data_IF_518938861734
#
_entry.id   IF_518938861734
#
_cell.length_a   1.000
_cell.length_b   1.000
_cell.length_c   1.000
_cell.angle_alpha   90.00
_cell.angle_beta   90.00
_cell.angle_gamma   90.00
#
_symmetry.space_group_name_H-M   'P 1'
#
loop_
_entity.id
_entity.type
_entity.pdbx_description
1 polymer ?
#
# COMPACT_ATOMS: atom_id res chain seq x y z
N UNK A 1 26.10 61.07 -20.64
CA UNK A 1 27.12 60.89 -19.74
C UNK A 1 27.70 59.71 -19.57
N UNK A 2 27.88 58.92 -19.94
CA UNK A 2 28.96 58.44 -20.23
C UNK A 2 30.05 57.82 -19.18
N UNK A 3 30.38 56.63 -19.22
CA UNK A 3 31.11 55.43 -20.29
C UNK A 3 31.05 54.45 -19.44
N UNK A 4 31.35 53.13 -20.19
CA UNK A 4 31.63 52.04 -20.39
C UNK A 4 33.19 51.94 -19.78
N UNK A 5 33.54 50.43 -19.59
CA UNK A 5 35.02 49.89 -19.84
C UNK A 5 35.01 48.16 -20.35
N UNK A 6 35.01 48.11 -21.77
CA UNK A 6 35.50 46.98 -22.04
C UNK A 6 37.27 46.95 -21.37
N UNK A 7 37.89 45.62 -22.12
CA UNK A 7 38.71 44.62 -22.32
C UNK A 7 38.54 43.43 -22.66
N UNK A 8 39.74 43.18 -23.57
CA UNK A 8 39.36 42.63 -25.16
C UNK A 8 39.69 41.24 -25.13
N UNK A 9 38.91 41.12 -26.71
CA UNK A 9 39.19 39.77 -27.41
C UNK A 9 40.32 39.70 -28.62
N UNK A 10 41.27 38.81 -28.35
CA UNK A 10 42.45 38.34 -29.40
C UNK A 10 42.08 36.26 -29.17
N UNK A 11 41.60 36.04 -30.01
CA UNK A 11 41.97 35.82 -31.83
C UNK A 11 43.31 35.04 -31.98
N UNK A 12 42.69 34.23 -32.75
CA UNK A 12 43.55 32.87 -33.94
C UNK A 12 44.57 32.02 -32.68
N UNK A 13 43.71 30.92 -33.22
CA UNK A 13 44.77 29.68 -34.15
C UNK A 13 43.76 28.69 -34.83
N UNK A 14 43.61 28.50 -36.23
CA UNK A 14 42.30 27.15 -37.00
C UNK A 14 43.45 26.25 -37.64
N UNK A 15 43.14 25.26 -37.57
CA UNK A 15 42.91 23.90 -38.70
C UNK A 15 43.80 23.19 -38.67
N UNK A 16 43.79 21.60 -38.73
CA UNK A 16 43.78 20.71 -39.65
C UNK A 16 43.35 19.56 -39.11
N UNK A 17 42.31 18.74 -39.86
CA UNK A 17 41.86 17.43 -40.60
C UNK A 17 43.06 16.43 -40.53
N UNK A 18 43.07 15.19 -39.98
CA UNK A 18 43.35 14.03 -40.82
C UNK A 18 42.69 12.65 -40.50
N UNK A 19 42.08 11.89 -41.37
CA UNK A 19 41.64 10.22 -41.24
C UNK A 19 42.59 9.65 -41.15
N UNK A 20 42.98 8.29 -40.80
CA UNK A 20 42.93 7.38 -40.99
C UNK A 20 42.55 5.71 -40.60
N UNK A 21 41.87 5.04 -41.69
CA UNK A 21 41.54 3.66 -41.56
C UNK A 21 42.52 2.63 -41.44
N UNK A 22 42.90 1.73 -40.70
CA UNK A 22 43.30 0.63 -41.22
C UNK A 22 42.77 -0.46 -40.74
N UNK A 23 42.14 -1.59 -41.72
CA UNK A 23 41.73 -2.95 -42.01
C UNK A 23 43.04 -3.36 -41.90
N UNK A 24 42.85 -4.84 -41.22
CA UNK A 24 43.75 -5.87 -41.34
C UNK A 24 42.72 -6.96 -41.24
N UNK A 25 42.52 -7.74 -42.43
CA UNK A 25 41.90 -9.00 -42.76
C UNK A 25 43.33 -10.08 -42.55
N UNK A 26 42.50 -11.51 -42.00
CA UNK A 26 43.82 -12.71 -41.81
C UNK A 26 42.70 -13.61 -41.82
N UNK A 27 42.66 -14.45 -43.36
CA UNK A 27 41.94 -15.46 -43.74
C UNK A 27 42.57 -16.74 -44.12
N UNK A 28 42.35 -18.19 -44.16
CA UNK A 28 42.67 -19.47 -44.66
C UNK A 28 43.50 -20.33 -43.58
N UNK A 29 43.68 -21.15 -43.22
CA UNK A 29 42.43 -22.47 -43.71
C UNK A 29 42.66 -23.54 -43.03
N UNK A 30 41.45 -24.28 -42.88
CA UNK A 30 41.16 -25.83 -43.06
C UNK A 30 41.95 -26.69 -42.61
N UNK A 31 41.23 -27.70 -41.51
CA UNK A 31 41.03 -29.35 -41.44
C UNK A 31 40.90 -29.92 -40.21
N UNK A 32 39.77 -30.56 -40.84
CA UNK A 32 38.99 -31.63 -39.94
C UNK A 32 39.28 -32.39 -38.78
N UNK A 33 37.79 -33.03 -37.39
CA UNK A 33 37.13 -33.44 -37.74
C UNK A 33 36.42 -34.50 -36.81
N UNK A 34 35.00 -34.98 -36.59
CA UNK A 34 34.62 -35.39 -35.49
C UNK A 34 34.15 -34.32 -34.42
N UNK A 35 32.65 -34.58 -34.27
CA UNK A 35 31.53 -34.82 -33.61
C UNK A 35 31.71 -35.73 -32.47
N UNK A 36 30.44 -34.97 -31.76
CA UNK A 36 29.39 -35.60 -31.27
C UNK A 36 27.97 -34.87 -31.18
N UNK A 37 27.16 -34.87 -32.26
CA UNK A 37 25.77 -34.48 -32.48
C UNK A 37 24.92 -35.20 -31.47
N UNK A 38 23.64 -34.07 -31.09
CA UNK A 38 22.73 -34.29 -30.85
C UNK A 38 21.89 -32.94 -30.72
N UNK A 39 21.48 -32.30 -31.63
CA UNK A 39 20.24 -32.35 -32.60
C UNK A 39 19.15 -31.20 -31.54
N UNK A 40 18.68 -30.05 -31.92
CA UNK A 40 17.74 -29.58 -31.97
C UNK A 40 16.92 -29.52 -33.38
N UNK A 41 15.82 -30.26 -33.21
CA UNK A 41 15.05 -30.61 -34.17
C UNK A 41 14.15 -29.07 -33.63
N UNK A 42 14.16 -28.27 -35.26
CA UNK A 42 13.38 -27.47 -34.99
C UNK A 42 11.88 -28.16 -35.73
N UNK A 43 11.43 -28.69 -35.16
CA UNK A 43 10.03 -28.97 -35.22
C UNK A 43 9.19 -28.17 -35.01
N UNK A 44 8.74 -27.35 -36.47
CA UNK A 44 7.51 -26.23 -36.65
C UNK A 44 5.78 -26.63 -35.54
N UNK A 45 6.26 -25.72 -34.54
CA UNK A 45 5.44 -25.06 -33.39
C UNK A 45 5.44 -24.27 -33.01
N UNK A 46 4.35 -23.69 -33.53
CA UNK A 46 4.08 -21.73 -33.14
C UNK A 46 3.44 -21.96 -31.40
N UNK A 47 4.26 -22.28 -30.40
CA UNK A 47 4.09 -22.38 -29.30
C UNK A 47 3.84 -20.71 -28.89
N UNK A 48 2.42 -20.29 -29.38
CA UNK A 48 1.88 -18.91 -28.87
C UNK A 48 2.00 -19.24 -27.05
N UNK A 49 3.52 -18.47 -26.60
CA UNK A 49 3.12 -18.73 -25.70
C UNK A 49 2.23 -17.57 -25.39
N UNK A 50 1.45 -17.96 -24.40
CA UNK A 50 0.05 -16.84 -23.67
C UNK A 50 0.28 -16.56 -22.63
N UNK A 51 1.16 -15.61 -22.81
CA UNK A 51 1.41 -14.36 -21.25
C UNK A 51 -0.55 -13.61 -21.63
N UNK A 52 -0.69 -14.66 -20.90
CA UNK A 52 -1.81 -13.83 -20.33
C UNK A 52 -1.95 -12.58 -20.01
N UNK A 53 -2.49 -11.46 -20.30
CA UNK A 53 -2.26 -10.19 -20.19
C UNK A 53 -2.25 -9.86 -18.73
N UNK A 54 -1.26 -9.21 -17.71
CA UNK A 54 -1.13 -8.68 -16.27
C UNK A 54 -2.06 -7.80 -15.88
N UNK A 55 -3.03 -8.65 -15.14
CA UNK A 55 -4.56 -7.31 -14.50
C UNK A 55 -4.25 -6.12 -14.11
N UNK A 56 -4.70 -4.88 -14.48
CA UNK A 56 -4.29 -3.72 -14.05
C UNK A 56 -4.66 -3.62 -12.56
N UNK A 57 -3.66 -3.58 -11.67
CA UNK A 57 -3.47 -3.14 -10.55
C UNK A 57 -4.62 -1.80 -9.65
N UNK A 58 -5.05 -2.49 -8.47
CA UNK A 58 -6.49 -1.66 -8.33
C UNK A 58 -5.66 -1.19 -6.95
N UNK A 59 -6.67 -0.43 -6.13
CA UNK A 59 -5.65 0.39 -5.16
C UNK A 59 -6.72 0.27 -3.86
N UNK A 60 -6.78 -0.38 -2.93
CA UNK A 60 -8.08 -0.14 -1.81
C UNK A 60 -7.23 1.05 -0.40
N UNK A 61 -7.98 1.83 -0.40
CA UNK A 61 -7.98 3.21 0.51
C UNK A 61 -8.96 2.99 1.51
N UNK A 62 -8.64 3.54 2.64
CA UNK A 62 -9.41 3.56 3.93
C UNK A 62 -9.62 4.49 5.10
N UNK A 63 -10.14 5.55 5.66
CA UNK A 63 -10.40 6.09 6.37
C UNK A 63 -11.18 5.47 8.03
N UNK A 64 -11.54 5.81 8.65
CA UNK A 64 -11.80 5.33 10.02
C UNK A 64 -12.33 6.58 10.63
N UNK A 65 -13.42 6.73 11.73
CA UNK A 65 -14.26 7.69 12.24
C UNK A 65 -13.10 8.24 13.00
N UNK A 66 -13.09 9.93 12.81
CA UNK A 66 -12.20 10.96 13.50
C UNK A 66 -12.62 10.58 14.80
N UNK A 67 -13.18 10.13 15.67
CA UNK A 67 -13.25 9.69 17.05
C UNK A 67 -12.28 8.20 17.59
N UNK A 68 -11.77 7.79 16.91
CA UNK A 68 -11.24 6.62 16.85
C UNK A 68 -9.63 6.75 16.88
N UNK A 69 -9.21 6.49 18.19
CA UNK A 69 -7.96 6.38 18.54
C UNK A 69 -7.48 5.20 17.86
N UNK A 70 -5.45 5.13 18.20
CA UNK A 70 -4.50 4.07 17.47
C UNK A 70 -4.89 3.17 17.32
N UNK A 71 -5.19 2.55 18.67
CA UNK A 71 -5.72 1.10 18.66
C UNK A 71 -7.05 0.10 17.89
N UNK A 72 -7.78 1.37 17.92
CA UNK A 72 -9.00 0.40 17.06
C UNK A 72 -8.43 0.80 15.89
N UNK A 73 -7.87 1.66 15.19
CA UNK A 73 -7.67 1.77 14.00
C UNK A 73 -6.65 0.78 13.38
N UNK A 74 -5.68 0.21 14.31
CA UNK A 74 -4.94 -0.94 14.14
C UNK A 74 -5.76 -2.24 13.80
N UNK A 75 -6.71 -2.07 14.19
CA UNK A 75 -7.65 -3.64 14.90
C UNK A 75 -8.42 -2.97 13.22
N UNK A 76 -9.01 -1.93 12.66
CA UNK A 76 -9.81 -1.71 11.68
C UNK A 76 -8.90 -2.15 10.20
N UNK A 77 -7.47 -1.84 10.37
CA UNK A 77 -5.90 -2.65 9.22
C UNK A 77 -6.57 -3.74 9.36
N UNK A 78 -6.52 -4.74 10.21
CA UNK A 78 -6.52 -5.67 10.02
C UNK A 78 -7.80 -6.74 9.24
N UNK A 79 -9.09 -6.16 9.48
CA UNK A 79 -10.63 -6.35 8.70
C UNK A 79 -10.07 -6.18 7.41
N UNK A 80 -9.45 -4.44 7.01
CA UNK A 80 -9.26 -4.26 5.81
C UNK A 80 -7.93 -5.11 5.00
N UNK A 81 -7.31 -5.48 5.68
CA UNK A 81 -5.42 -6.71 5.24
C UNK A 81 -6.20 -7.52 4.82
N UNK A 82 -7.59 -8.12 5.61
CA UNK A 82 -7.74 -9.34 5.22
C UNK A 82 -8.63 -10.02 4.10
N UNK A 83 -9.67 -8.20 4.10
CA UNK A 83 -10.09 -8.23 3.15
C UNK A 83 -9.39 -8.15 1.64
N UNK A 84 -7.85 -6.97 1.44
CA UNK A 84 -7.42 -7.33 0.73
C UNK A 84 -6.44 -8.37 0.28
N UNK A 85 -6.34 -9.37 1.35
CA UNK A 85 -5.66 -10.68 0.93
C UNK A 85 -7.16 -11.55 -0.05
N UNK A 86 -8.18 -11.48 0.54
CA UNK A 86 -9.39 -12.01 -0.51
C UNK A 86 -9.15 -11.61 -1.60
N UNK A 87 -9.28 -10.25 -1.88
CA UNK A 87 -8.91 -9.69 -2.99
C UNK A 87 -8.27 -10.23 -4.19
N UNK A 88 -6.97 -10.70 -3.61
CA UNK A 88 -6.20 -10.75 -4.16
C UNK A 88 -6.04 -12.00 -4.66
N UNK A 89 -6.96 -13.19 -4.61
CA UNK A 89 -7.45 -14.22 -4.82
C UNK A 89 -8.04 -14.43 -6.33
N UNK A 90 -8.51 -13.10 -6.95
CA UNK A 90 -8.40 -13.22 -8.08
C UNK A 90 -8.28 -12.00 -9.33
N UNK A 91 -7.94 -11.02 -8.45
CA UNK A 91 -7.19 -9.80 -9.20
C UNK A 91 -6.11 -8.84 -7.70
N UNK A 92 -5.74 -8.22 -8.52
CA UNK A 92 -4.33 -7.84 -8.22
C UNK A 92 -4.62 -6.23 -7.29
N UNK A 93 -4.69 -6.49 -6.28
CA UNK A 93 -5.17 -5.09 -4.97
C UNK A 93 -3.64 -4.87 -4.08
N UNK A 94 -3.61 -3.59 -4.19
CA UNK A 94 -2.52 -2.59 -2.87
C UNK A 94 -3.38 -2.20 -1.86
N UNK A 95 -3.16 -2.23 -0.94
CA UNK A 95 -3.48 -1.93 0.40
C UNK A 95 -2.62 -0.43 0.15
N UNK A 96 -3.61 0.47 0.02
CA UNK A 96 -2.66 2.24 0.74
C UNK A 96 -2.86 2.37 2.04
N UNK A 97 -2.07 2.69 3.16
CA UNK A 97 -1.88 2.75 4.80
C UNK A 97 -2.62 3.83 4.47
N UNK A 98 -3.58 4.31 5.35
CA UNK A 98 -3.71 5.59 5.54
C UNK A 98 -2.24 6.32 7.10
N UNK A 99 -2.06 7.38 6.50
CA UNK A 99 -1.49 8.45 7.20
C UNK A 99 -1.95 8.76 8.64
N UNK A 100 -1.03 8.43 9.16
CA UNK A 100 -1.63 8.88 11.04
C UNK A 100 -1.99 10.44 11.07
N UNK A 101 -2.64 11.10 11.59
CA UNK A 101 -3.02 12.03 11.79
C UNK A 101 -4.21 12.65 12.26
N UNK A 102 -3.97 13.69 13.21
CA UNK A 102 -5.53 14.25 13.97
C UNK A 102 -6.08 13.13 15.34
N UNK A 103 -5.39 11.78 15.61
CA UNK A 103 -6.35 11.10 16.64
C UNK A 103 -6.57 11.85 17.89
N UNK A 104 -7.49 12.11 19.05
CA UNK A 104 -8.20 12.59 19.52
C UNK A 104 -7.33 12.81 20.84
N UNK A 105 -6.78 11.66 20.72
CA UNK A 105 -5.77 11.22 22.22
C UNK A 105 -4.42 12.09 22.19
N UNK A 106 -4.19 12.65 20.94
CA UNK A 106 -2.66 12.95 20.50
C UNK A 106 -2.92 14.86 20.87
N UNK A 107 -2.56 15.08 22.04
CA UNK A 107 -2.46 16.06 23.07
C UNK A 107 -1.00 17.38 22.58
N UNK A 108 -0.09 16.55 22.33
CA UNK A 108 1.26 17.02 22.10
C UNK A 108 0.86 18.75 21.08
N UNK A 109 1.02 19.69 22.24
CA UNK A 109 1.42 20.74 20.96
C UNK A 109 2.98 20.80 20.56
N UNK A 110 2.51 21.51 19.40
CA UNK A 110 3.80 22.32 18.95
C UNK A 110 4.26 20.88 17.69
N UNK A 111 3.67 19.92 18.10
CA UNK A 111 4.40 18.45 17.24
C UNK A 111 3.73 18.70 15.79
N UNK A 112 3.59 18.47 14.42
CA UNK A 112 3.25 18.27 13.84
C UNK A 112 2.92 17.17 13.76
N UNK A 113 1.48 16.82 13.86
CA UNK A 113 0.65 15.62 14.24
C UNK A 113 -0.45 14.86 12.81
N UNK A 114 0.26 15.11 11.62
CA UNK A 114 -0.39 14.95 10.42
C UNK A 114 0.32 14.54 9.23
N UNK A 115 -0.43 13.44 8.80
CA UNK A 115 0.28 12.57 7.28
C UNK A 115 1.62 12.39 8.06
N UNK A 116 1.75 11.61 8.98
CA UNK A 116 3.03 10.84 9.51
C UNK A 116 2.34 9.18 8.95
N UNK A 117 3.48 8.77 8.22
CA UNK A 117 3.69 7.48 7.26
C UNK A 117 4.05 6.33 8.24
N UNK A 118 3.13 5.50 7.75
CA UNK A 118 2.93 3.94 8.83
C UNK A 118 4.57 4.00 9.14
N UNK A 119 5.29 3.35 8.46
CA UNK A 119 7.32 3.38 9.03
C UNK A 119 7.57 4.10 10.28
N UNK A 120 6.76 4.87 10.41
CA UNK A 120 7.33 5.80 11.75
C UNK A 120 6.77 4.76 13.01
N UNK A 121 5.96 4.34 13.04
CA UNK A 121 5.16 3.12 13.79
C UNK A 121 5.66 1.80 14.20
N UNK A 122 5.17 1.49 12.14
CA UNK A 122 5.24 -0.10 11.72
C UNK A 122 6.51 -0.55 11.31
N UNK A 123 6.93 -1.45 11.12
CA UNK A 123 7.86 -2.22 10.20
C UNK A 123 6.88 -2.77 8.57
N UNK A 124 6.58 -1.66 7.77
CA UNK A 124 6.16 -1.75 6.43
C UNK A 124 6.74 -3.16 5.98
N UNK A 125 7.72 -3.81 5.66
CA UNK A 125 8.47 -4.62 5.14
C UNK A 125 7.31 -5.97 5.48
N UNK A 126 7.52 -6.30 6.98
CA UNK A 126 6.36 -7.02 7.63
C UNK A 126 5.35 -6.93 7.54
N UNK A 127 4.75 -5.79 7.28
CA UNK A 127 3.25 -6.13 6.57
C UNK A 127 3.24 -6.20 5.42
N UNK A 128 4.06 -6.10 4.91
CA UNK A 128 4.10 -6.97 2.87
C UNK A 128 4.31 -8.08 3.09
N UNK A 129 4.50 -8.59 3.76
CA UNK A 129 4.56 -10.49 4.21
C UNK A 129 3.12 -11.31 4.15
N UNK A 130 2.11 -10.25 5.10
CA UNK A 130 0.76 -10.27 4.63
C UNK A 130 -0.03 -10.29 3.42
N UNK A 131 0.01 -8.56 3.22
CA UNK A 131 -0.82 -8.37 1.74
C UNK A 131 0.41 -7.04 1.24
N UNK A 132 -0.22 -6.90 -0.12
CA UNK A 132 0.51 -6.05 -1.21
C UNK A 132 0.64 -4.37 -0.04
N UNK A 133 1.31 -3.63 0.61
CA UNK A 133 1.26 -2.74 0.71
C UNK A 133 1.84 -1.74 0.36
N UNK A 134 1.15 -0.34 0.40
CA UNK A 134 2.36 0.86 0.18
C UNK A 134 1.55 2.36 0.80
N UNK A 135 2.48 3.48 1.26
CA UNK A 135 2.23 4.31 1.59
C UNK A 135 1.62 5.63 0.93
N UNK A 136 0.76 6.00 1.32
CA UNK A 136 0.00 6.94 0.70
C UNK A 136 0.60 8.06 -0.13
N UNK A 137 2.01 8.34 0.12
CA UNK A 137 2.42 9.41 -0.38
C UNK A 137 3.24 8.64 -1.70
N UNK A 138 3.65 7.33 -1.91
CA UNK A 138 3.85 6.53 -2.46
C UNK A 138 2.84 5.89 -3.57
N UNK A 139 1.10 5.81 -3.28
CA UNK A 139 0.63 5.57 -4.07
C UNK A 139 0.36 7.29 -5.46
N UNK A 140 0.33 8.19 -4.60
CA UNK A 140 0.57 9.33 -5.38
C UNK A 140 1.43 8.75 -6.59
N UNK A 141 2.91 9.37 -6.14
CA UNK A 141 4.24 8.85 -7.35
C UNK A 141 3.66 8.37 -7.83
N UNK A 142 3.24 7.18 -7.72
CA UNK A 142 2.91 5.69 -8.83
C UNK A 142 1.55 6.49 -9.71
N UNK A 143 0.71 6.71 -8.96
CA UNK A 143 -0.41 7.12 -10.37
C UNK A 143 -0.60 8.58 -10.97
N UNK A 144 0.51 9.18 -10.00
CA UNK A 144 1.18 10.61 -10.79
C UNK A 144 -0.51 11.55 -10.25
N UNK A 145 -1.19 11.57 -9.66
CA UNK A 145 -1.74 12.43 -9.07
C UNK A 145 -2.72 11.98 -7.59
N UNK A 146 -2.91 12.45 -7.01
CA UNK A 146 -3.93 12.35 -5.56
C UNK A 146 -5.32 11.91 -5.72
N UNK A 147 -5.46 11.28 -7.26
CA UNK A 147 -7.14 10.98 -7.36
C UNK A 147 -7.19 9.83 -6.57
N UNK A 148 -8.89 9.68 -6.02
CA UNK A 148 -9.18 8.66 -5.75
C UNK A 148 -10.30 8.21 -6.96
N UNK A 149 -10.63 7.34 -7.34
CA UNK A 149 -12.22 7.10 -8.74
C UNK A 149 -13.15 7.28 -7.55
N UNK A 150 -13.63 6.30 -6.96
CA UNK A 150 -14.42 6.06 -5.70
C UNK A 150 -14.70 6.29 -4.69
N UNK A 151 -15.44 6.88 -3.70
CA UNK A 151 -15.37 6.69 -2.52
C UNK A 151 -16.73 6.12 -2.19
N UNK A 152 -16.36 4.93 -1.40
CA UNK A 152 -17.88 4.12 -0.83
C UNK A 152 -17.66 5.02 0.93
N UNK A 153 -18.32 5.58 1.56
CA UNK A 153 -18.76 6.45 2.60
C UNK A 153 -20.19 5.15 3.22
N UNK A 154 -19.45 4.09 4.16
CA UNK A 154 -19.88 3.33 5.39
C UNK A 154 -21.12 3.77 6.09
N UNK A 155 -22.30 3.87 6.98
CA UNK A 155 -22.83 4.04 7.56
C UNK A 155 -23.79 2.68 8.02
N UNK A 156 -24.47 2.83 9.30
CA UNK A 156 -25.50 1.64 9.80
C UNK A 156 -26.97 2.10 8.99
N UNK A 157 -27.35 0.88 8.87
CA UNK A 157 -28.82 0.73 8.26
C UNK A 157 -29.55 2.02 8.78
N UNK A 158 -30.46 2.66 8.80
CA UNK A 158 -30.96 4.19 9.65
C UNK A 158 -31.96 3.25 10.16
N UNK A 159 -32.77 2.43 9.73
CA UNK A 159 -33.45 1.60 10.33
C UNK A 159 -33.60 0.58 11.48
N UNK A 160 -32.11 0.68 11.54
CA UNK A 160 -30.87 -0.39 12.44
C UNK A 160 -31.75 -2.15 12.08
N UNK A 161 -31.37 -2.81 13.39
CA UNK A 161 -32.13 -4.38 13.01
C UNK A 161 -33.13 -4.58 13.89
N UNK A 162 -34.47 -4.83 13.37
CA UNK A 162 -34.93 -5.19 14.75
C UNK A 162 -35.11 -7.14 14.74
N UNK A 163 -36.24 -7.29 15.78
CA UNK A 163 -35.90 -8.70 16.41
C UNK A 163 -34.89 -9.34 16.81
N UNK A 164 -33.58 -8.62 16.99
CA UNK A 164 -32.39 -9.78 17.72
C UNK A 164 -31.89 -10.54 16.38
N UNK A 165 -31.99 -10.01 14.85
CA UNK A 165 -32.22 -11.15 14.09
C UNK A 165 -30.73 -9.53 13.00
N UNK A 166 -29.47 -10.56 13.55
CA UNK A 166 -27.97 -9.93 12.55
C UNK A 166 -28.14 -10.43 11.33
N UNK A 167 -28.32 -9.89 10.28
CA UNK A 167 -28.47 -10.36 9.21
C UNK A 167 -27.54 -9.17 7.73
N UNK A 168 -26.63 -10.43 7.74
CA UNK A 168 -25.54 -9.99 6.37
C UNK A 168 -25.91 -9.23 5.31
N UNK A 169 -25.62 -7.53 4.99
CA UNK A 169 -26.37 -6.82 4.12
C UNK A 169 -25.58 -5.40 3.95
N UNK A 170 -25.59 -5.59 2.47
CA UNK A 170 -24.58 -4.04 2.28
C UNK A 170 -25.96 -3.64 0.82
N UNK A 171 -26.25 -1.94 0.85
CA UNK A 171 -27.15 -1.21 0.41
C UNK A 171 -26.47 -0.53 -0.15
N UNK A 172 -26.49 -0.01 -1.16
CA UNK A 172 -26.40 1.96 -1.73
C UNK A 172 -27.94 2.21 -1.08
N UNK A 173 -27.23 3.15 -0.51
CA UNK A 173 -28.20 4.12 0.44
C UNK A 173 -28.25 5.77 0.38
N UNK A 174 -29.18 6.48 0.38
CA UNK A 174 -28.80 7.97 0.94
C UNK A 174 -27.71 8.34 2.04
N UNK A 175 -27.25 9.05 2.07
CA UNK A 175 -26.34 9.27 3.12
C UNK A 175 -27.11 10.06 4.71
N UNK A 176 -26.73 8.82 5.76
CA UNK A 176 -28.08 9.64 6.67
C UNK A 176 -27.14 10.84 7.29
N UNK A 177 -25.92 10.74 7.26
CA UNK A 177 -25.62 12.30 7.99
C UNK A 177 -25.05 13.27 6.70
N UNK A 178 -25.07 14.59 6.56
CA UNK A 178 -24.44 15.04 5.80
C UNK A 178 -23.28 14.77 5.52
N UNK A 179 -22.25 14.54 4.19
CA UNK A 179 -21.42 13.84 4.02
C UNK A 179 -20.22 14.92 4.03
N UNK A 180 -19.01 14.98 4.96
CA UNK A 180 -18.20 15.22 5.19
C UNK A 180 -16.81 15.82 3.93
N UNK A 181 -17.22 15.03 2.18
CA UNK A 181 -17.02 15.49 0.74
C UNK A 181 -18.33 16.29 0.66
N UNK A 182 -17.57 17.40 -0.16
CA UNK A 182 -18.45 18.12 -1.14
C UNK A 182 -17.85 18.53 -2.32
N UNK A 183 -18.51 19.15 -2.99
CA UNK A 183 -18.65 18.62 -4.60
C UNK A 183 -17.76 20.37 -4.61
N UNK A 184 -16.59 20.84 -5.51
CA UNK A 184 -16.09 21.61 -5.54
C UNK A 184 -16.36 22.07 -7.21
N UNK A 185 -15.73 23.02 -7.58
CA UNK A 185 -16.71 24.05 -8.78
C UNK A 185 -16.23 23.37 -10.05
N UNK A 186 -15.27 22.07 -9.91
CA UNK A 186 -14.22 21.25 -11.05
C UNK A 186 -15.23 20.09 -11.22
N UNK A 187 -16.40 19.76 -10.29
CA UNK A 187 -17.13 18.52 -10.14
C UNK A 187 -16.38 17.15 -8.91
N UNK A 188 -15.11 17.89 -8.67
CA UNK A 188 -14.35 16.89 -7.57
C UNK A 188 -14.98 16.70 -5.84
N UNK A 189 -14.82 15.72 -5.40
CA UNK A 189 -14.93 15.55 -4.40
C UNK A 189 -14.07 16.19 -3.17
N UNK A 190 -14.04 17.02 -2.80
CA UNK A 190 -13.29 17.71 -1.85
C UNK A 190 -13.40 16.93 0.26
N UNK A 191 -12.29 16.58 0.33
CA UNK A 191 -12.89 16.34 1.63
C UNK A 191 -11.56 16.41 2.78
N UNK A 192 -11.36 15.53 3.71
CA UNK A 192 -10.56 15.61 4.93
C UNK A 192 -8.78 14.94 4.16
N UNK A 193 -9.27 13.72 3.43
CA UNK A 193 -8.07 12.86 2.89
C UNK A 193 -6.52 13.20 3.86
N UNK A 194 -6.67 12.49 4.75
CA UNK A 194 -5.86 12.86 6.18
C UNK A 194 -4.63 13.92 6.04
N UNK A 195 -5.31 14.95 5.54
CA UNK A 195 -4.48 16.34 6.00
C UNK A 195 -3.70 16.66 4.39
N UNK A 196 -4.27 15.84 3.28
CA UNK A 196 -3.67 16.07 1.65
C UNK A 196 -4.88 16.80 1.32
N UNK A 197 -4.22 17.90 1.02
CA UNK A 197 -5.39 19.15 -0.07
C UNK A 197 -5.65 19.07 -1.30
N UNK A 198 -4.27 18.23 -2.09
CA UNK A 198 -4.42 18.14 -3.05
C UNK A 198 -5.45 16.99 -3.46
N UNK A 199 -5.57 15.94 -2.42
CA UNK A 199 -6.09 14.82 -2.96
C UNK A 199 -7.86 15.41 -2.91
N UNK A 200 -8.62 14.46 -3.99
CA UNK A 200 -9.92 14.48 -4.37
C UNK A 200 -10.15 13.13 -4.94
N UNK A 201 -11.69 12.90 -5.21
CA UNK A 201 -12.46 11.86 -5.63
C UNK A 201 -13.40 12.47 -6.79
N UNK A 202 -13.51 11.58 -7.57
CA UNK A 202 -14.36 11.53 -8.75
C UNK A 202 -15.83 11.51 -8.25
N UNK A 203 -15.89 10.41 -7.55
CA UNK A 203 -17.37 9.62 -7.39
C UNK A 203 -17.38 9.45 -5.75
N UNK A 204 -18.53 9.68 -5.40
CA UNK A 204 -19.01 9.33 -3.70
C UNK A 204 -20.34 8.76 -3.60
N UNK A 205 -20.52 7.74 -2.79
CA UNK A 205 -21.64 6.99 -2.43
C UNK A 205 -21.91 6.62 -1.31
N UNK A 206 -22.90 6.31 -0.73
CA UNK A 206 -23.27 5.96 0.73
C UNK A 206 -23.67 4.52 0.93
N UNK A 207 -22.74 3.79 1.55
CA UNK A 207 -23.05 2.36 1.63
C UNK A 207 -23.85 2.29 3.21
N UNK A 208 -25.11 1.62 3.09
CA UNK A 208 -25.65 1.10 4.74
C UNK A 208 -25.15 -0.36 4.49
N UNK A 209 -24.27 -0.80 5.54
CA UNK A 209 -23.67 -1.92 5.99
C UNK A 209 -24.11 -2.62 7.33
N UNK A 210 -24.34 -4.05 6.95
CA UNK A 210 -24.60 -4.91 8.70
C UNK A 210 -23.23 -6.42 7.85
N UNK A 211 -22.29 -5.60 7.92
CA UNK A 211 -21.16 -6.82 6.94
C UNK A 211 -19.91 -7.22 7.94
N UNK A 212 -19.24 -8.13 7.30
CA UNK A 212 -18.26 -8.73 7.34
C UNK A 212 -17.16 -8.08 6.60
N UNK A 213 -16.17 -7.79 6.66
CA UNK A 213 -15.38 -6.89 5.49
C UNK A 213 -15.13 -7.99 3.93
N UNK A 214 -14.94 -9.16 4.29
CA UNK A 214 -15.10 -9.57 2.96
C UNK A 214 -16.15 -9.55 1.90
N UNK A 215 -17.75 -9.45 2.61
CA UNK A 215 -18.81 -9.20 1.93
C UNK A 215 -18.51 -8.25 1.27
N UNK A 216 -17.60 -7.14 1.08
CA UNK A 216 -17.18 -5.98 0.25
C UNK A 216 -16.81 -6.47 -1.25
N UNK A 217 -16.16 -8.16 -1.09
CA UNK A 217 -15.50 -8.31 -2.65
C UNK A 217 -16.47 -8.43 -3.85
N UNK A 218 -17.83 -8.82 -4.18
CA UNK A 218 -18.73 -8.11 -5.42
C UNK A 218 -18.60 -6.87 -5.20
N UNK A 219 -18.60 -6.23 -4.32
CA UNK A 219 -19.49 -4.56 -4.72
C UNK A 219 -17.67 -3.76 -5.20
N UNK A 220 -16.77 -4.50 -4.48
CA UNK A 220 -15.01 -3.94 -4.93
C UNK A 220 -15.17 -4.57 -6.33
N UNK A 221 -15.09 -5.61 -6.30
CA UNK A 221 -14.42 -6.26 -7.66
C UNK A 221 -15.56 -6.18 -8.84
N UNK A 222 -16.80 -6.64 -8.83
CA UNK A 222 -17.67 -7.05 -9.32
C UNK A 222 -18.62 -5.57 -10.26
N UNK A 223 -19.09 -5.38 -9.06
CA UNK A 223 -20.37 -3.85 -9.50
C UNK A 223 -19.57 -2.76 -10.16
N UNK A 224 -18.23 -2.90 -9.99
CA UNK A 224 -17.48 -1.20 -10.29
C UNK A 224 -16.20 -1.68 -11.20
N UNK A 225 -15.66 -0.62 -12.14
CA UNK A 225 -14.48 -1.09 -12.95
C UNK A 225 -13.45 0.24 -12.56
N UNK A 226 -13.93 1.48 -10.80
CA UNK A 226 -12.70 1.76 -10.27
C UNK A 226 -11.39 1.25 -10.25
N UNK A 227 -10.54 2.33 -10.20
CA UNK A 227 -8.96 1.79 -10.18
C UNK A 227 -8.40 1.72 -8.76
N UNK A 228 -8.97 2.68 -8.00
CA UNK A 228 -9.04 3.57 -6.76
C UNK A 228 -10.22 4.07 -5.98
N UNK A 229 -10.24 2.80 -5.41
CA UNK A 229 -11.56 2.73 -4.10
C UNK A 229 -11.29 3.04 -2.51
N UNK A 230 -12.00 4.20 -2.51
CA UNK A 230 -11.34 4.74 -0.83
C UNK A 230 -12.94 4.21 0.04
N UNK A 231 -12.80 3.15 1.29
CA UNK A 231 -13.81 2.89 2.24
C UNK A 231 -13.78 3.85 3.21
N UNK A 232 -14.56 4.73 3.19
CA UNK A 232 -14.47 5.75 4.37
C UNK A 232 -15.48 5.22 5.81
N UNK A 233 -15.33 5.23 7.14
CA UNK A 233 -15.69 4.63 8.17
C UNK A 233 -15.52 2.93 8.10
N UNK A 234 -14.36 2.63 7.66
CA UNK A 234 -14.19 1.46 7.84
C UNK A 234 -14.77 0.74 9.20
N UNK A 235 -14.48 1.24 9.94
CA UNK A 235 -14.81 0.79 11.19
C UNK A 235 -16.36 0.37 11.39
N UNK A 236 -17.09 0.28 10.51
CA UNK A 236 -18.56 -0.21 10.78
C UNK A 236 -18.44 -1.72 9.96
N UNK A 237 -17.18 -2.35 9.46
CA UNK A 237 -17.04 -3.72 8.90
C UNK A 237 -16.75 -4.55 10.09
N UNK A 238 -17.30 -5.77 10.01
CA UNK A 238 -16.34 -6.91 11.07
C UNK A 238 -15.62 -7.77 10.45
N UNK A 239 -15.00 -8.20 11.87
CA UNK A 239 -13.54 -8.86 11.15
C UNK A 239 -14.64 -10.14 10.50
N UNK A 240 -13.82 -10.91 9.45
CA UNK A 240 -14.51 -12.57 8.94
C UNK A 240 -14.47 -13.40 10.28
N UNK A 241 -13.33 -13.62 10.68
CA UNK A 241 -13.14 -14.65 11.33
C UNK A 241 -12.14 -14.23 12.33
N UNK A 242 -12.76 -13.86 13.39
CA UNK A 242 -12.48 -13.42 14.48
C UNK A 242 -11.45 -14.22 15.64
N UNK A 243 -10.30 -13.91 15.76
CA UNK A 243 -9.33 -15.01 16.56
C UNK A 243 -9.07 -16.01 15.85
N UNK A 244 -9.12 -16.25 14.22
CA UNK A 244 -8.82 -17.62 13.33
C UNK A 244 -7.29 -16.85 13.19
N UNK A 245 -7.04 -17.90 11.61
CA UNK A 245 -5.50 -18.24 11.13
C UNK A 245 -5.32 -16.89 10.24
N UNK A 246 -6.05 -16.29 9.49
CA UNK A 246 -5.77 -14.71 9.26
C UNK A 246 -6.08 -13.55 10.13
N UNK A 247 -6.94 -14.05 11.24
CA UNK A 247 -7.29 -12.92 11.83
C UNK A 247 -5.21 -12.71 12.49
N UNK A 248 -5.00 -13.84 13.11
CA UNK A 248 -3.73 -14.02 13.98
C UNK A 248 -2.39 -13.52 12.53
N UNK A 249 -2.67 -14.08 11.24
CA UNK A 249 -1.77 -13.44 10.22
C UNK A 249 -2.07 -11.71 10.34
N UNK A 250 -2.55 -11.40 9.81
CA UNK A 250 -2.74 -10.22 9.71
C UNK A 250 -2.30 -9.34 11.65
N UNK A 251 -2.26 -9.90 12.20
CA UNK A 251 -1.83 -9.29 13.56
C UNK A 251 -0.44 -9.15 13.85
N UNK A 252 0.00 -10.67 13.78
CA UNK A 252 1.02 -11.06 13.57
C UNK A 252 2.54 -10.01 12.62
N UNK A 253 2.01 -9.53 11.36
CA UNK A 253 2.69 -8.61 10.28
C UNK A 253 2.81 -7.34 11.21
N UNK A 254 1.65 -6.72 12.01
CA UNK A 254 1.96 -5.67 12.60
C UNK A 254 3.35 -5.57 13.66
N UNK A 255 4.09 -5.62 13.32
CA UNK A 255 5.45 -5.49 13.75
C UNK A 255 6.13 -3.87 13.61
N UNK A 256 6.14 -3.68 15.07
CA UNK A 256 6.66 -2.30 16.08
C UNK A 256 7.94 -1.92 14.53
N UNK A 257 8.09 -0.65 14.28
CA UNK A 257 9.35 0.04 13.49
C UNK A 257 10.90 -0.49 14.65
N UNK A 258 11.77 -0.70 13.97
CA UNK A 258 13.19 -1.12 14.75
C UNK A 258 13.38 0.10 15.46
N UNK A 259 13.19 1.11 14.87
CA UNK A 259 14.13 2.13 15.75
C UNK A 259 13.12 2.69 17.48
N UNK A 260 11.46 2.01 17.75
CA UNK A 260 10.83 2.09 18.19
C UNK A 260 11.04 0.76 19.69
N UNK A 261 11.65 -0.40 18.66
CA UNK A 261 11.90 -1.34 19.49
C UNK A 261 13.42 -0.96 19.96
N UNK A 262 13.95 -0.81 19.12
CA UNK A 262 15.40 -0.18 19.99
C UNK A 262 15.80 0.55 21.62
N UNK A 263 14.30 1.85 21.16
CA UNK A 263 14.04 2.60 22.36
C UNK A 263 13.37 1.58 23.68
N UNK A 264 12.49 0.74 23.22
CA UNK A 264 12.15 -0.03 24.12
C UNK A 264 13.04 -0.67 25.16
N UNK A 265 13.82 -1.34 24.34
CA UNK A 265 14.92 -2.27 24.43
C UNK A 265 16.10 -2.08 25.28
N UNK A 266 16.73 -1.00 24.96
CA UNK A 266 17.62 -0.16 25.73
C UNK A 266 16.71 0.40 27.29
N UNK A 267 15.36 1.08 27.26
CA UNK A 267 15.00 1.10 28.09
C UNK A 267 15.08 -0.12 29.40
N UNK A 268 14.18 -1.16 28.91
CA UNK A 268 14.13 -2.59 29.63
C UNK A 268 15.86 -2.68 30.03
N UNK A 269 16.35 -2.72 29.36
CA UNK A 269 18.06 -3.03 29.83
C UNK A 269 18.50 -2.19 30.97
N UNK A 270 17.98 -0.70 30.89
CA UNK A 270 18.80 0.50 31.65
C UNK A 270 17.66 0.24 32.88
N UNK A 271 16.99 0.26 32.71
CA UNK A 271 15.48 0.47 34.29
C UNK A 271 15.03 -0.74 34.67
N UNK A 272 15.14 -2.36 33.76
CA UNK A 272 14.28 -3.39 34.54
C UNK A 272 15.05 -4.53 34.79
N UNK A 273 16.00 -4.40 34.22
CA UNK A 273 17.01 -5.73 34.37
C UNK A 273 16.65 -6.79 33.26
N UNK A 274 15.69 -6.19 31.98
CA UNK A 274 15.63 -7.01 31.30
C UNK A 274 16.35 -6.92 29.74
N UNK A 275 16.46 -7.93 29.36
CA UNK A 275 16.64 -8.06 28.10
C UNK A 275 16.12 -9.55 27.41
N UNK A 276 16.23 -9.75 25.79
CA UNK A 276 15.36 -10.71 25.50
C UNK A 276 15.86 -11.85 25.13
N UNK A 277 17.15 -12.10 25.29
CA UNK A 277 18.24 -13.51 25.71
C UNK A 277 17.44 -13.48 27.32
N UNK A 278 17.89 -13.11 28.42
CA UNK A 278 17.29 -12.95 30.19
C UNK A 278 15.48 -13.47 30.14
N UNK A 279 14.72 -12.63 29.03
CA UNK A 279 13.41 -13.27 29.36
C UNK A 279 13.00 -14.13 28.57
N UNK A 280 13.84 -14.73 27.84
CA UNK A 280 13.40 -15.88 26.25
C UNK A 280 12.58 -15.24 25.56
N UNK A 281 12.01 -14.18 25.30
CA UNK A 281 11.85 -12.90 24.25
C UNK A 281 12.05 -12.76 22.88
N UNK A 282 13.41 -13.12 22.18
CA UNK A 282 13.77 -13.41 21.03
C UNK A 282 13.12 -13.32 20.03
N UNK A 283 13.05 -12.16 19.44
CA UNK A 283 12.34 -11.67 18.25
C UNK A 283 12.49 -12.37 16.61
N UNK A 284 12.12 -13.17 16.04
CA UNK A 284 12.74 -13.41 15.07
C UNK A 284 12.22 -12.60 13.84
N UNK A 285 12.89 -12.49 13.12
CA UNK A 285 12.28 -10.59 12.00
C UNK A 285 11.12 -11.63 11.06
N UNK A 286 11.27 -12.54 10.31
CA UNK A 286 10.11 -12.82 9.81
C UNK A 286 9.47 -13.44 10.51
N UNK A 287 8.34 -12.33 10.53
CA UNK A 287 7.12 -13.20 11.23
C UNK A 287 6.09 -14.50 11.17
N UNK A 288 6.58 -14.70 10.39
CA UNK A 288 5.98 -15.90 9.32
C UNK A 288 6.56 -16.99 10.20
N UNK A 289 7.66 -17.20 10.78
CA UNK A 289 8.43 -18.18 10.80
C UNK A 289 8.80 -18.20 12.58
N UNK A 290 7.87 -17.17 12.98
CA UNK A 290 8.00 -17.11 14.35
C UNK A 290 6.77 -18.15 15.11
N UNK A 291 7.47 -19.24 15.12
CA UNK A 291 6.49 -20.20 16.43
C UNK A 291 7.36 -20.77 17.70
N UNK A 292 6.22 -20.12 18.75
CA UNK A 292 6.88 -20.40 19.91
C UNK A 292 6.29 -22.02 20.41
N UNK A 293 6.76 -23.17 20.65
CA UNK A 293 6.24 -24.33 21.40
C UNK A 293 4.98 -24.02 22.38
N UNK A 294 4.10 -24.08 22.64
CA UNK A 294 3.47 -24.25 24.14
C UNK A 294 4.13 -25.13 24.61
N UNK A 295 4.41 -24.42 26.08
CA UNK A 295 4.85 -24.87 27.09
C UNK A 295 3.29 -26.00 27.38
N UNK A 296 4.11 -27.15 27.77
CA UNK A 296 3.18 -28.10 28.29
C UNK A 296 3.08 -28.21 29.21
N UNK A 297 2.05 -27.35 29.89
CA UNK A 297 1.90 -27.22 31.19
C UNK A 297 0.93 -28.13 31.95
#
# INVERSE_FOLDING_TARGET
MAASKNYPFSSRMAICFHILVVLTHLHFASADSHDDSMVFDVGGGQQKLNVAAAKPTRYLLYDVNPGEGFNLRRDVYMRIANLVNALNEEDPWILVLPPWGRLYHWKSRGLNQIKIPWSSFFDVESLSYHIPVMEYENYIKVTGDAQIDLIYHLQNYAEGWTDGKWEERIDERDCIDPPLYKQDKEKKYRGWFWGYSESYANEFKCLSVQAMAKMMIPILQHNTSARSIMLDRAEELLHDSYGQVDYWKARRSLRFAKHLRDIGDEFRRIHLESTDEKDKTELIDDWREMKVRPDIF
#
